data_IF_035327689268
#
_entry.id   IF_035327689268
#
_cell.length_a   1.000
_cell.length_b   1.000
_cell.length_c   1.000
_cell.angle_alpha   90.00
_cell.angle_beta   90.00
_cell.angle_gamma   90.00
#
_symmetry.space_group_name_H-M   'P 1'
#
loop_
_entity.id
_entity.type
_entity.pdbx_description
1 polymer ?
#
# COMPACT_ATOMS: atom_id res chain seq x y z
N UNK A 1 -1.56 49.16 43.73
CA UNK A 1 -2.71 48.67 43.15
C UNK A 1 -2.08 47.95 42.08
N UNK A 2 -2.90 46.36 41.53
CA UNK A 2 -2.40 45.53 40.82
C UNK A 2 -3.39 45.51 40.07
N UNK A 3 -3.31 45.56 38.83
CA UNK A 3 -4.15 44.52 37.66
C UNK A 3 -3.44 43.90 36.60
N UNK A 4 -3.08 42.40 36.92
CA UNK A 4 -3.28 41.67 35.51
C UNK A 4 -4.61 41.72 35.10
N UNK A 5 -4.39 41.43 33.52
CA UNK A 5 -5.18 41.39 32.58
C UNK A 5 -4.92 40.24 32.18
N UNK A 6 -6.09 39.15 32.26
CA UNK A 6 -6.30 37.54 31.64
C UNK A 6 -5.48 37.49 30.91
N UNK A 7 -4.68 36.26 30.64
CA UNK A 7 -4.21 35.06 29.62
C UNK A 7 -5.32 34.20 29.38
N UNK A 8 -6.38 34.24 28.13
CA UNK A 8 -7.31 32.81 27.87
C UNK A 8 -6.42 32.44 27.03
N UNK A 9 -6.40 30.86 27.42
CA UNK A 9 -5.78 30.10 26.94
C UNK A 9 -6.43 29.03 26.58
N UNK A 10 -6.69 29.69 24.89
CA UNK A 10 -6.97 28.46 24.16
C UNK A 10 -6.41 27.13 24.04
N UNK A 11 -7.12 25.95 24.58
CA UNK A 11 -7.09 24.30 24.29
C UNK A 11 -7.63 24.50 23.09
N UNK A 12 -7.32 24.52 21.95
CA UNK A 12 -7.57 23.81 20.75
C UNK A 12 -7.15 22.45 20.92
N UNK A 13 -8.29 21.55 21.48
CA UNK A 13 -8.77 20.18 21.39
C UNK A 13 -8.06 20.10 19.87
N UNK A 14 -6.96 20.00 19.42
CA UNK A 14 -6.71 19.33 18.14
C UNK A 14 -7.58 17.59 17.98
N UNK A 15 -9.13 17.46 17.23
CA UNK A 15 -9.23 16.65 17.32
C UNK A 15 -8.27 16.13 15.46
N UNK A 16 -7.36 15.42 16.16
CA UNK A 16 -6.07 14.69 15.28
C UNK A 16 -6.76 13.65 14.42
N UNK A 17 -7.63 13.69 13.17
CA UNK A 17 -7.89 12.58 12.37
C UNK A 17 -6.92 11.52 12.59
N UNK A 18 -6.47 10.71 13.04
CA UNK A 18 -5.45 9.80 13.05
C UNK A 18 -6.07 9.44 11.65
N UNK A 19 -4.63 9.39 10.60
CA UNK A 19 -4.95 8.58 9.74
C UNK A 19 -5.42 7.09 9.95
N UNK A 20 -6.56 6.58 9.81
CA UNK A 20 -6.96 5.50 10.16
C UNK A 20 -6.20 4.02 9.73
N UNK A 21 -5.85 3.41 9.89
CA UNK A 21 -5.22 2.11 9.75
C UNK A 21 -5.85 0.99 9.61
N UNK A 22 -5.87 -0.24 9.08
CA UNK A 22 -6.65 -1.04 9.20
C UNK A 22 -6.00 -2.03 10.66
N UNK A 23 -7.12 -2.06 11.78
CA UNK A 23 -6.73 -3.02 12.70
C UNK A 23 -6.37 -4.70 12.87
N UNK A 24 -5.06 -4.67 12.75
CA UNK A 24 -5.14 -6.42 13.42
C UNK A 24 -4.84 -6.84 14.27
N UNK A 25 -6.31 -7.37 14.67
CA UNK A 25 -6.61 -7.53 15.76
C UNK A 25 -6.06 -9.01 16.13
N UNK A 26 -5.84 -9.99 17.17
CA UNK A 26 -5.62 -11.20 17.84
C UNK A 26 -5.62 -12.31 16.66
N UNK A 27 -6.95 -12.12 15.54
CA UNK A 27 -7.27 -13.33 14.99
C UNK A 27 -6.47 -12.78 13.09
N UNK A 28 -5.74 -12.07 13.03
CA UNK A 28 -5.66 -11.17 12.06
C UNK A 28 -6.49 -10.02 11.40
N UNK A 29 -5.98 -9.69 10.30
CA UNK A 29 -7.06 -8.62 9.10
C UNK A 29 -7.18 -9.27 7.98
N UNK A 30 -8.62 -9.20 7.09
CA UNK A 30 -8.66 -9.57 6.00
C UNK A 30 -9.31 -9.07 5.25
N UNK A 31 -9.22 -7.96 4.01
CA UNK A 31 -10.07 -7.38 3.32
C UNK A 31 -10.69 -7.95 2.74
N UNK A 32 -12.47 -8.34 2.14
CA UNK A 32 -12.54 -8.63 1.02
C UNK A 32 -12.85 -7.86 -0.20
N UNK A 33 -12.98 -6.38 0.02
CA UNK A 33 -13.03 -5.92 -0.61
C UNK A 33 -14.89 -5.36 -1.64
N UNK A 34 -15.32 -6.13 -0.89
CA UNK A 34 -17.10 -6.24 -0.96
C UNK A 34 -17.29 -4.82 -0.72
N UNK A 35 -16.78 -3.66 -0.32
CA UNK A 35 -17.21 -2.17 -0.68
C UNK A 35 -15.98 -1.88 -0.62
N UNK A 36 -15.49 -0.54 -1.27
CA UNK A 36 -14.62 0.32 -1.31
C UNK A 36 -13.69 0.46 -0.49
N UNK A 37 -12.40 0.07 0.00
CA UNK A 37 -11.64 0.40 1.04
C UNK A 37 -11.32 1.66 1.49
N UNK A 38 -11.04 2.09 2.81
CA UNK A 38 -11.33 3.09 3.22
C UNK A 38 -9.95 3.81 3.07
N UNK A 39 -9.39 4.56 2.55
CA UNK A 39 -8.06 5.38 1.71
C UNK A 39 -7.28 5.40 2.83
N UNK A 40 -7.50 5.55 4.47
CA UNK A 40 -6.64 5.31 5.47
C UNK A 40 -6.01 3.83 5.18
N UNK A 41 -6.47 2.96 4.87
CA UNK A 41 -6.88 1.77 5.09
C UNK A 41 -5.79 0.92 3.95
N UNK A 42 -6.28 1.50 2.61
CA UNK A 42 -5.72 1.09 1.40
C UNK A 42 -5.85 2.26 0.83
N UNK A 43 -4.45 2.39 0.26
CA UNK A 43 -4.07 3.45 -0.88
C UNK A 43 -3.50 3.67 -1.73
N UNK A 44 -3.43 4.38 -2.72
CA UNK A 44 -2.90 4.92 -4.38
C UNK A 44 -1.43 5.69 -4.17
N UNK A 45 -0.50 5.05 -4.78
CA UNK A 45 0.55 6.14 -5.60
C UNK A 45 0.74 5.81 -6.89
N UNK A 46 0.97 7.13 -7.70
CA UNK A 46 1.39 7.16 -9.19
C UNK A 46 3.07 7.49 -8.82
N UNK A 47 3.74 6.74 -9.28
CA UNK A 47 5.32 6.69 -9.76
C UNK A 47 5.55 7.70 -10.91
N UNK A 48 5.66 8.70 -11.31
CA UNK A 48 6.11 9.55 -12.50
C UNK A 48 7.16 8.82 -13.28
N UNK A 49 6.90 9.02 -14.37
CA UNK A 49 8.22 8.54 -15.26
C UNK A 49 7.51 8.19 -16.80
N UNK A 50 8.34 6.88 -17.15
CA UNK A 50 7.55 6.77 -18.32
C UNK A 50 7.37 4.89 -18.21
N UNK A 51 6.70 4.41 -18.91
CA UNK A 51 6.96 2.81 -19.25
C UNK A 51 8.41 1.97 -19.03
N UNK A 52 9.29 3.11 -19.94
CA UNK A 52 10.15 2.50 -19.98
C UNK A 52 11.50 2.90 -18.83
N UNK A 53 10.81 3.84 -17.54
CA UNK A 53 12.05 3.95 -16.63
C UNK A 53 12.50 2.73 -15.94
N UNK A 54 11.36 1.73 -15.61
CA UNK A 54 12.12 0.45 -15.11
C UNK A 54 12.17 -0.62 -15.67
N UNK A 55 13.86 -0.64 -16.79
CA UNK A 55 13.75 -1.60 -17.88
C UNK A 55 14.16 -3.41 -17.11
N UNK A 56 14.56 -3.02 -15.66
CA UNK A 56 14.80 -4.26 -14.87
C UNK A 56 14.41 -4.10 -13.59
N UNK A 57 14.24 -5.36 -12.53
CA UNK A 57 13.82 -5.41 -11.43
C UNK A 57 14.29 -4.40 -10.69
N UNK A 58 16.02 -4.42 -10.59
CA UNK A 58 16.44 -3.21 -9.78
C UNK A 58 16.31 -2.05 -9.58
N UNK A 59 15.62 -1.64 -10.68
CA UNK A 59 15.09 -0.38 -11.31
C UNK A 59 13.88 -0.07 -10.80
N UNK A 60 13.12 -1.08 -10.66
CA UNK A 60 11.77 -0.76 -9.94
C UNK A 60 11.77 -0.70 -8.28
N UNK A 61 12.33 -1.76 -7.57
CA UNK A 61 13.23 -1.64 -6.33
C UNK A 61 13.39 -0.40 -6.28
N UNK A 62 14.55 0.41 -7.03
CA UNK A 62 14.97 1.92 -6.44
C UNK A 62 13.93 2.63 -7.26
N UNK A 63 13.09 2.54 -7.62
CA UNK A 63 11.65 3.85 -7.44
C UNK A 63 11.01 3.58 -6.56
N UNK A 64 10.59 2.46 -5.90
CA UNK A 64 9.98 1.79 -5.20
C UNK A 64 10.44 2.25 -3.43
N UNK A 65 11.85 2.32 -3.55
CA UNK A 65 12.46 2.76 -2.35
C UNK A 65 12.48 4.65 -2.05
N UNK A 66 12.41 5.16 -3.04
CA UNK A 66 12.02 6.90 -3.07
C UNK A 66 10.67 7.04 -2.73
N UNK A 67 9.56 6.34 -2.37
CA UNK A 67 8.36 6.31 -2.50
C UNK A 67 7.81 6.11 -0.68
N UNK A 68 8.08 7.00 0.44
CA UNK A 68 7.23 7.26 1.66
C UNK A 68 5.64 7.05 1.79
N UNK A 69 5.90 6.45 2.82
CA UNK A 69 3.82 6.04 2.87
C UNK A 69 3.21 7.01 2.84
N UNK A 70 3.34 8.34 3.03
CA UNK A 70 2.74 9.26 3.29
C UNK A 70 2.08 10.25 2.21
N UNK A 71 3.19 9.50 0.94
CA UNK A 71 2.98 9.77 -0.23
C UNK A 71 1.55 9.05 -1.15
N UNK A 72 1.50 8.18 -0.13
CA UNK A 72 0.54 7.11 -0.81
C UNK A 72 -0.55 7.08 0.37
N UNK A 73 -1.62 8.29 -0.16
CA UNK A 73 -2.37 8.77 0.57
C UNK A 73 -3.94 8.69 -0.47
N UNK A 74 -3.46 8.24 -1.68
CA UNK A 74 -4.59 8.23 -2.94
C UNK A 74 -5.85 7.84 -2.58
N UNK A 75 -6.79 7.93 -2.77
CA UNK A 75 -8.05 6.39 -1.96
C UNK A 75 -8.04 6.35 -3.67
N UNK A 76 -8.67 4.04 -3.47
CA UNK A 76 -8.59 3.86 -4.89
C UNK A 76 -10.45 3.98 -5.50
N UNK A 77 -10.14 4.64 -7.12
CA UNK A 77 -11.57 5.25 -7.45
C UNK A 77 -11.91 4.13 -7.52
N UNK A 78 -13.59 4.14 -7.44
CA UNK A 78 -14.49 3.10 -8.01
C UNK A 78 -14.33 3.13 -9.61
N UNK A 79 -14.19 1.85 -10.31
CA UNK A 79 -14.52 1.79 -11.26
C UNK A 79 -15.18 0.51 -11.62
N UNK A 80 -16.42 0.24 -12.34
CA UNK A 80 -17.19 -0.68 -12.98
C UNK A 80 -17.01 -1.05 -13.79
N UNK A 81 -15.90 -0.98 -14.61
CA UNK A 81 -15.57 -1.85 -15.61
C UNK A 81 -15.08 -3.93 -15.16
N UNK A 82 -15.18 -4.33 -16.38
CA UNK A 82 -14.24 -5.40 -15.98
C UNK A 82 -13.65 -6.10 -17.94
N UNK A 83 -12.43 -5.89 -17.38
CA UNK A 83 -11.54 -5.26 -16.48
C UNK A 83 -12.09 -3.72 -16.40
N UNK A 84 -11.52 -3.20 -15.50
CA UNK A 84 -11.10 -1.63 -15.13
C UNK A 84 -10.18 -1.41 -15.94
N UNK A 85 -10.34 -0.26 -16.37
CA UNK A 85 -9.61 0.76 -17.44
C UNK A 85 -8.19 1.06 -17.43
N UNK A 86 -6.84 0.72 -17.75
CA UNK A 86 -5.88 1.03 -17.05
C UNK A 86 -5.51 3.01 -16.74
N UNK A 87 -5.17 2.96 -16.16
CA UNK A 87 -4.41 4.38 -15.04
C UNK A 87 -3.23 4.03 -14.38
N UNK A 88 -2.61 5.31 -13.98
CA UNK A 88 -1.55 5.44 -13.02
C UNK A 88 -1.79 5.53 -11.89
N UNK A 89 -2.71 5.09 -11.38
CA UNK A 89 -3.40 4.32 -9.90
C UNK A 89 -3.92 3.69 -10.00
N UNK A 90 -3.69 2.62 -8.81
CA UNK A 90 -4.77 1.46 -8.23
C UNK A 90 -6.33 2.04 -8.46
N UNK A 91 -7.42 0.50 -8.78
CA UNK A 91 -8.70 1.19 -8.83
C UNK A 91 -9.05 -0.21 -7.89
N UNK A 92 -10.35 0.53 -7.47
CA UNK A 92 -11.27 -0.60 -6.88
C UNK A 92 -11.77 -1.17 -7.55
N UNK A 93 -12.35 -2.21 -8.08
CA UNK A 93 -12.83 -3.08 -9.17
C UNK A 93 -14.38 -2.76 -8.51
N UNK A 94 -15.24 -1.92 -8.50
CA UNK A 94 -16.70 -2.14 -7.43
C UNK A 94 -17.79 -2.79 -8.32
N UNK A 95 -17.48 -3.90 -9.33
CA UNK A 95 -18.34 -4.86 -9.95
C UNK A 95 -18.04 -6.17 -9.78
N UNK A 96 -16.55 -6.09 -9.29
CA UNK A 96 -15.70 -7.32 -9.24
C UNK A 96 -15.19 -7.90 -7.95
N UNK A 97 -15.59 -6.94 -7.36
CA UNK A 97 -14.84 -7.20 -5.47
C UNK A 97 -13.71 -7.48 -5.79
N UNK A 98 -12.40 -6.84 -6.20
CA UNK A 98 -11.18 -7.17 -5.90
C UNK A 98 -10.82 -5.32 -6.11
N UNK A 99 -9.08 -5.16 -6.69
CA UNK A 99 -8.67 -4.11 -6.33
C UNK A 99 -7.28 -4.46 -7.80
N UNK A 100 -7.02 -3.73 -8.81
CA UNK A 100 -6.53 -3.90 -10.19
C UNK A 100 -5.17 -3.32 -9.86
N UNK A 101 -4.16 -3.38 -10.32
CA UNK A 101 -3.06 -2.23 -10.82
C UNK A 101 -3.18 -2.57 -12.30
N UNK A 102 -3.20 -1.79 -13.15
CA UNK A 102 -3.06 -1.68 -14.33
C UNK A 102 -2.50 -0.41 -14.91
N UNK A 103 -0.56 0.00 -14.98
CA UNK A 103 -0.17 1.42 -14.59
C UNK A 103 -0.36 1.53 -16.56
N UNK A 104 -0.66 2.99 -16.94
CA UNK A 104 -0.59 3.66 -17.40
C UNK A 104 -0.01 5.01 -17.46
N UNK A 105 0.75 5.75 -18.68
CA UNK A 105 0.99 7.09 -18.10
C UNK A 105 1.94 7.30 -16.86
N UNK A 106 2.47 6.47 -16.52
CA UNK A 106 3.41 6.71 -15.16
C UNK A 106 4.79 5.17 -15.21
N UNK A 107 5.60 5.36 -14.51
CA UNK A 107 6.88 4.83 -14.60
C UNK A 107 6.26 3.06 -13.49
N UNK A 108 5.10 3.02 -12.31
CA UNK A 108 4.98 2.56 -11.84
C UNK A 108 4.07 2.92 -10.53
N UNK A 109 2.92 1.99 -11.08
CA UNK A 109 1.61 2.20 -9.55
C UNK A 109 1.91 1.35 -8.44
N UNK A 110 1.94 2.22 -7.18
CA UNK A 110 1.56 1.96 -6.41
C UNK A 110 0.35 1.81 -5.52
N UNK A 111 0.09 0.31 -4.50
CA UNK A 111 -0.77 0.21 -3.97
C UNK A 111 -0.18 -0.05 -2.71
N UNK A 112 -0.74 0.25 -1.82
CA UNK A 112 -0.16 0.57 -0.07
C UNK A 112 -1.49 -0.48 0.64
N UNK A 113 -1.26 -0.85 1.55
CA UNK A 113 -2.07 -1.30 2.78
C UNK A 113 -1.39 -0.60 4.34
N UNK A 114 -2.19 0.51 4.91
CA UNK A 114 -1.69 0.51 6.21
C UNK A 114 -2.36 -0.48 7.39
N UNK A 115 -1.51 -1.11 7.83
CA UNK A 115 -1.78 -1.61 9.31
C UNK A 115 -1.30 -0.84 10.42
N UNK A 116 -2.32 -1.11 11.56
CA UNK A 116 -2.13 -1.12 13.22
C UNK A 116 -1.98 -2.38 14.09
N UNK A 117 -0.86 -2.46 14.87
CA UNK A 117 -0.62 -3.88 15.46
C UNK A 117 -1.86 -3.54 16.74
N UNK A 118 -3.39 -4.47 16.70
CA UNK A 118 -4.40 -4.31 17.57
C UNK A 118 -4.55 -5.90 18.02
N UNK A 119 -3.26 -6.19 18.15
CA UNK A 119 -3.22 -7.57 18.77
C UNK A 119 -3.26 -8.20 20.06
N UNK A 120 -3.12 -6.58 20.71
CA UNK A 120 -2.56 -6.94 22.15
C UNK A 120 -1.46 -6.86 22.75
N UNK A 121 -0.30 -7.18 21.81
CA UNK A 121 1.07 -7.70 21.98
C UNK A 121 2.08 -7.69 21.44
N UNK A 122 3.53 -7.60 21.35
CA UNK A 122 4.32 -7.33 20.28
C UNK A 122 4.05 -8.47 19.15
N UNK A 123 3.94 -8.09 17.83
CA UNK A 123 4.10 -9.03 16.53
C UNK A 123 5.56 -9.50 16.34
N UNK A 124 5.84 -11.09 16.48
CA UNK A 124 7.36 -11.45 16.52
C UNK A 124 7.30 -11.69 14.72
N UNK A 125 6.13 -12.44 13.98
CA UNK A 125 6.45 -12.77 12.79
C UNK A 125 4.66 -12.52 12.37
N UNK A 126 4.93 -11.73 10.64
CA UNK A 126 3.69 -11.46 9.65
C UNK A 126 3.68 -12.41 8.82
N UNK A 127 2.84 -12.90 8.26
CA UNK A 127 2.25 -13.47 7.37
C UNK A 127 0.90 -13.17 6.22
N UNK A 128 1.59 -12.59 5.58
CA UNK A 128 0.50 -11.90 3.75
C UNK A 128 -0.24 -13.22 3.53
N UNK A 129 -1.04 -13.29 2.74
CA UNK A 129 -1.38 -14.32 1.40
C UNK A 129 -2.66 -13.73 1.02
N UNK A 130 -2.67 -13.79 -0.01
CA UNK A 130 -3.30 -12.86 -1.29
C UNK A 130 -3.53 -14.36 -2.33
N UNK A 131 -4.93 -13.43 -3.20
CA UNK A 131 -5.09 -14.38 -4.53
C UNK A 131 -4.61 -13.17 -5.78
N UNK A 132 -3.44 -13.47 -6.53
CA UNK A 132 -3.42 -12.75 -7.74
C UNK A 132 -3.42 -13.17 -8.89
N UNK A 133 -4.51 -12.57 -10.24
CA UNK A 133 -4.35 -12.95 -11.15
C UNK A 133 -4.06 -11.81 -12.28
N UNK A 134 -4.01 -12.74 -13.17
CA UNK A 134 -2.99 -11.95 -14.47
C UNK A 134 -3.87 -12.33 -15.65
N UNK A 135 -4.44 -11.23 -16.53
CA UNK A 135 -5.22 -11.58 -17.63
C UNK A 135 -4.83 -11.39 -19.02
N UNK A 136 -3.71 -10.52 -19.55
CA UNK A 136 -2.75 -10.57 -20.43
C UNK A 136 -1.50 -11.13 -20.25
N UNK A 137 -0.79 -11.91 -20.93
CA UNK A 137 0.42 -12.64 -20.73
C UNK A 137 1.95 -12.38 -22.18
N UNK A 138 1.60 -11.23 -22.33
CA UNK A 138 2.40 -10.65 -23.94
C UNK A 138 3.42 -9.73 -23.02
N UNK A 139 4.99 -10.16 -22.85
CA UNK A 139 5.78 -9.48 -22.84
C UNK A 139 6.61 -8.43 -21.29
N UNK A 140 5.79 -8.51 -20.50
CA UNK A 140 5.88 -7.99 -19.22
C UNK A 140 7.42 -8.06 -19.01
N UNK A 141 8.49 -7.32 -19.18
CA UNK A 141 9.83 -6.77 -18.64
C UNK A 141 9.85 -7.66 -17.27
N UNK A 142 9.30 -6.87 -16.14
CA UNK A 142 9.37 -7.73 -14.74
C UNK A 142 7.78 -8.26 -14.28
N UNK A 143 8.04 -9.67 -14.21
CA UNK A 143 7.05 -10.67 -14.10
C UNK A 143 6.60 -10.06 -13.01
N UNK A 144 4.63 -9.97 -12.83
CA UNK A 144 4.24 -9.70 -11.54
C UNK A 144 4.62 -8.68 -10.66
N UNK A 145 4.03 -8.31 -9.33
CA UNK A 145 4.18 -7.37 -8.44
C UNK A 145 5.36 -7.51 -7.30
N UNK A 146 5.79 -6.00 -7.35
CA UNK A 146 7.19 -6.00 -6.56
C UNK A 146 6.23 -5.95 -4.80
N UNK A 147 6.84 -6.33 -3.88
CA UNK A 147 6.34 -6.82 -2.63
C UNK A 147 6.99 -6.46 -1.50
N UNK A 148 6.56 -4.97 -0.80
CA UNK A 148 7.80 -4.49 0.35
C UNK A 148 6.83 -4.04 1.49
N UNK A 149 7.56 -4.13 2.47
CA UNK A 149 6.98 -3.70 3.47
C UNK A 149 7.97 -3.00 4.62
N UNK A 150 7.56 -1.67 5.90
CA UNK A 150 8.05 -0.99 6.43
C UNK A 150 7.17 -0.61 7.32
N UNK A 151 7.93 -0.93 8.85
CA UNK A 151 7.26 -0.58 10.10
C UNK A 151 7.56 1.22 10.53
N UNK A 152 8.27 2.29 10.01
CA UNK A 152 8.59 3.58 9.67
C UNK A 152 7.70 4.00 8.56
N UNK A 153 7.88 3.27 7.13
CA UNK A 153 6.93 4.26 6.42
C UNK A 153 7.65 5.25 5.77
N UNK A 154 9.38 5.45 5.76
CA UNK A 154 10.13 6.33 5.58
C UNK A 154 10.67 6.09 4.01
N UNK A 155 10.74 6.64 3.68
CA UNK A 155 11.84 6.28 2.13
C UNK A 155 13.22 6.02 2.18
N UNK A 156 13.86 4.44 1.57
CA UNK A 156 14.95 3.69 1.94
C UNK A 156 14.67 3.53 3.20
N UNK A 157 13.62 2.82 3.76
CA UNK A 157 13.34 2.05 4.53
C UNK A 157 12.32 0.51 4.31
N UNK A 158 12.53 0.99 3.18
CA UNK A 158 11.73 -0.62 2.50
C UNK A 158 12.49 -2.06 2.79
N UNK A 159 12.17 -2.69 3.05
CA UNK A 159 12.26 -4.31 2.71
C UNK A 159 11.33 -5.35 2.05
N UNK A 160 12.15 -6.12 0.52
CA UNK A 160 11.35 -6.89 -0.13
C UNK A 160 10.85 -7.69 0.49
N UNK A 161 9.40 -8.86 0.27
CA UNK A 161 8.81 -10.03 0.78
C UNK A 161 9.32 -10.89 -0.62
N UNK A 162 10.58 -11.49 -0.94
CA UNK A 162 11.03 -12.18 -1.78
C UNK A 162 9.92 -13.44 -2.06
N UNK A 163 9.14 -13.91 -1.38
CA UNK A 163 8.12 -14.79 -1.33
C UNK A 163 6.97 -14.63 -2.56
N UNK A 164 7.16 -13.67 -2.25
CA UNK A 164 5.83 -12.31 -2.49
C UNK A 164 5.88 -11.76 -3.91
N UNK A 165 6.90 -11.32 -4.42
CA UNK A 165 7.54 -10.21 -5.32
C UNK A 165 7.91 -11.59 -6.29
N UNK A 166 7.59 -10.57 -7.46
CA UNK A 166 8.01 -11.13 -8.87
C UNK A 166 7.74 -12.83 -9.15
N UNK A 167 6.35 -12.82 -8.35
CA UNK A 167 6.13 -14.40 -8.84
C UNK A 167 4.88 -14.38 -9.50
N UNK A 168 4.40 -15.33 -9.96
CA UNK A 168 3.05 -15.48 -11.40
C UNK A 168 1.91 -15.78 -10.23
N UNK A 169 0.62 -15.64 -11.22
CA UNK A 169 -0.28 -15.78 -10.47
C UNK A 169 -0.81 -17.24 -9.51
N UNK A 170 -1.49 -17.05 -8.60
CA UNK A 170 -2.47 -17.98 -7.86
C UNK A 170 -2.39 -17.25 -6.28
N UNK A 171 -2.65 -18.39 -5.46
CA UNK A 171 -2.82 -18.29 -4.48
C UNK A 171 -1.51 -17.97 -3.31
N UNK A 172 -0.75 -16.62 -3.44
CA UNK A 172 0.34 -16.25 -2.59
C UNK A 172 0.78 -16.45 -1.42
N UNK A 173 1.22 -16.71 -0.76
CA UNK A 173 1.59 -16.49 1.06
C UNK A 173 3.08 -16.49 1.25
N UNK A 174 3.65 -15.57 2.21
CA UNK A 174 5.15 -15.02 2.57
C UNK A 174 5.06 -14.57 3.80
N UNK A 175 6.17 -14.53 4.34
CA UNK A 175 5.87 -14.23 5.68
C UNK A 175 7.63 -13.81 6.43
N UNK A 176 7.44 -13.06 7.31
CA UNK A 176 9.11 -12.31 7.59
C UNK A 176 8.45 -12.40 9.06
N UNK A 177 9.70 -12.37 10.15
CA UNK A 177 10.29 -11.89 10.88
C UNK A 177 10.06 -10.29 10.98
N UNK A 178 9.87 -9.78 12.18
CA UNK A 178 9.50 -8.44 12.56
C UNK A 178 9.77 -8.35 14.60
N UNK A 179 9.47 -6.75 14.70
CA UNK A 179 9.41 -6.48 15.89
C UNK A 179 8.34 -5.78 16.05
N UNK A 180 6.91 -5.82 15.64
CA UNK A 180 6.19 -4.97 15.52
C UNK A 180 5.24 -4.47 17.12
N UNK A 181 5.71 -3.49 17.60
CA UNK A 181 5.51 -2.86 18.75
C UNK A 181 3.56 -2.75 18.63
N UNK A 182 2.85 -2.91 19.49
CA UNK A 182 1.47 -2.83 20.00
C UNK A 182 0.93 -1.43 19.50
N UNK A 183 0.35 -0.94 18.69
CA UNK A 183 -0.31 0.39 18.77
C UNK A 183 1.23 1.25 17.36
N UNK A 184 1.88 0.37 16.66
CA UNK A 184 2.71 0.74 16.02
C UNK A 184 2.37 -0.12 14.56
N UNK A 185 2.53 0.73 13.36
CA UNK A 185 1.86 0.94 12.22
C UNK A 185 3.10 -0.12 11.38
N UNK A 186 2.63 -0.88 10.28
CA UNK A 186 2.76 -1.61 9.23
C UNK A 186 2.43 -1.16 8.23
N UNK A 187 3.51 -0.79 7.11
CA UNK A 187 3.05 -0.46 5.35
C UNK A 187 3.59 -1.44 4.51
N UNK A 188 2.60 -2.18 3.84
CA UNK A 188 2.53 -2.96 2.88
C UNK A 188 2.92 -2.40 1.20
N UNK A 189 3.98 -2.20 0.39
CA UNK A 189 3.53 -1.71 -0.48
C UNK A 189 3.22 -2.99 -1.80
N UNK A 190 2.28 -2.99 -2.81
CA UNK A 190 2.65 -3.58 -3.72
C UNK A 190 2.90 -2.64 -4.88
N UNK A 191 3.75 -3.10 -6.09
CA UNK A 191 4.22 -2.34 -6.93
C UNK A 191 4.01 -3.12 -8.27
N UNK A 192 3.66 -2.31 -9.45
CA UNK A 192 3.44 -2.68 -10.61
C UNK A 192 4.10 -1.96 -11.96
N UNK A 193 5.23 -2.31 -12.43
CA UNK A 193 5.63 -1.20 -13.29
C UNK A 193 4.71 -1.38 -14.42
N UNK A 194 4.82 -0.26 -15.27
CA UNK A 194 4.47 0.22 -16.57
C UNK A 194 5.04 -0.34 -17.79
N UNK A 195 5.64 -1.21 -17.55
CA UNK A 195 6.58 -2.20 -18.76
C UNK A 195 5.59 -2.32 -19.82
N UNK A 196 5.99 -2.89 -20.94
CA UNK A 196 4.97 -3.23 -22.11
C UNK A 196 4.44 -4.59 -21.48
N UNK A 197 3.29 -4.49 -21.49
CA UNK A 197 1.93 -5.68 -21.14
C UNK A 197 1.19 -5.27 -21.79
#
# INVERSE_FOLDING_TARGET
MAIIRSILLFIFCALTWSLQAALVGPNGYTENFSVQPAVGDWSTYSIGGSSTSSGVSNDLVSAAQAVSASQVNTALAADGGSPPGATGNAVWASSGGYVQLRPTGNNATVLMMTLQNNSGSAVARVTLTYDYAKTTESGEQIPGLLVMYSLSGAAGSWVVVPELSMVGPGRLSGGWDVNWPVGGLMYVMFVDDNADG
#
